data_IF_813316150893
#
_entry.id   IF_813316150893
#
_cell.length_a   1.000
_cell.length_b   1.000
_cell.length_c   1.000
_cell.angle_alpha   90.00
_cell.angle_beta   90.00
_cell.angle_gamma   90.00
#
_symmetry.space_group_name_H-M   'P 1'
#
loop_
_entity.id
_entity.type
_entity.pdbx_description
1 polymer ?
#
# COMPACT_ATOMS: atom_id res chain seq x y z
N UNK A 1 -14.28 -19.36 -1.53
CA UNK A 1 -14.59 -18.25 -2.87
C UNK A 1 -14.71 -19.09 -4.34
N UNK A 2 -15.72 -18.65 -4.41
CA UNK A 2 -16.46 -19.79 -5.60
C UNK A 2 -17.94 -20.02 -5.79
N UNK A 3 -18.57 -20.18 -4.37
CA UNK A 3 -19.83 -20.29 -4.34
C UNK A 3 -20.88 -18.95 -4.59
N UNK A 4 -21.46 -19.21 -5.16
CA UNK A 4 -22.65 -17.57 -4.81
C UNK A 4 -22.97 -17.45 -3.21
N UNK A 5 -23.00 -16.48 -2.85
CA UNK A 5 -23.65 -15.87 -1.35
C UNK A 5 -25.49 -15.74 -1.24
N UNK A 6 -25.56 -16.14 -2.60
CA UNK A 6 -27.40 -16.43 -2.89
C UNK A 6 -27.46 -15.53 -4.53
N UNK A 7 -28.60 -15.14 -4.11
CA UNK A 7 -30.03 -14.85 -5.70
C UNK A 7 -29.76 -13.74 -5.62
N UNK A 8 -30.70 -12.57 -6.47
CA UNK A 8 -31.06 -11.04 -6.46
C UNK A 8 -32.77 -11.72 -6.14
N UNK A 9 -33.36 -11.10 -5.10
CA UNK A 9 -34.29 -11.50 -4.89
C UNK A 9 -35.19 -10.55 -5.78
N UNK A 10 -36.75 -11.14 -5.61
CA UNK A 10 -37.20 -9.81 -6.55
C UNK A 10 -37.74 -8.44 -5.74
N UNK A 11 -37.82 -8.27 -4.55
CA UNK A 11 -38.30 -6.65 -4.38
C UNK A 11 -36.77 -6.51 -4.92
N UNK A 12 -35.27 -6.84 -4.39
CA UNK A 12 -34.21 -6.43 -5.30
C UNK A 12 -34.23 -5.96 -6.49
N UNK A 13 -34.43 -6.85 -6.96
CA UNK A 13 -34.01 -7.06 -8.63
C UNK A 13 -35.56 -5.47 -9.04
N UNK A 14 -36.51 -5.54 -9.01
CA UNK A 14 -37.44 -4.16 -8.78
C UNK A 14 -36.56 -3.19 -8.96
N UNK A 15 -36.01 -3.26 -7.41
CA UNK A 15 -35.50 -1.43 -6.64
C UNK A 15 -34.09 -1.14 -7.87
N UNK A 16 -33.14 -2.00 -8.00
CA UNK A 16 -32.02 -2.05 -8.72
C UNK A 16 -32.63 -1.74 -10.50
N UNK A 17 -33.74 -2.53 -11.01
CA UNK A 17 -33.64 -2.29 -12.33
C UNK A 17 -32.69 -3.64 -12.61
N UNK A 18 -32.73 -4.60 -12.15
CA UNK A 18 -31.52 -6.05 -12.31
C UNK A 18 -33.14 -7.46 -12.93
N UNK A 19 -32.68 -8.15 -13.05
CA UNK A 19 -33.73 -9.85 -13.13
C UNK A 19 -33.28 -10.61 -11.80
N UNK A 20 -34.66 -10.80 -11.47
CA UNK A 20 -34.85 -12.17 -9.95
C UNK A 20 -33.79 -13.11 -10.37
N UNK A 21 -33.16 -13.78 -9.36
CA UNK A 21 -32.51 -14.81 -9.69
C UNK A 21 -30.69 -14.67 -10.23
N UNK A 22 -30.23 -13.71 -10.67
CA UNK A 22 -29.17 -13.38 -10.53
C UNK A 22 -28.28 -14.21 -9.17
N UNK A 23 -26.88 -14.61 -9.51
CA UNK A 23 -26.23 -14.65 -8.86
C UNK A 23 -25.23 -13.59 -7.75
N UNK A 24 -25.46 -13.70 -6.47
CA UNK A 24 -24.79 -12.65 -5.83
C UNK A 24 -23.30 -13.28 -5.62
N UNK A 25 -22.25 -12.44 -6.02
CA UNK A 25 -20.97 -12.94 -5.97
C UNK A 25 -20.70 -13.27 -3.98
N UNK A 26 -19.81 -14.15 -3.67
CA UNK A 26 -19.25 -14.29 -2.24
C UNK A 26 -18.65 -13.41 -1.66
N UNK A 27 -18.57 -11.88 -1.83
CA UNK A 27 -17.98 -10.53 -1.30
C UNK A 27 -16.66 -10.96 -0.84
N UNK A 28 -15.63 -9.70 -0.86
CA UNK A 28 -14.53 -9.74 0.33
C UNK A 28 -14.56 -8.91 0.73
N UNK A 29 -13.31 -8.46 1.86
CA UNK A 29 -12.83 -7.44 2.17
C UNK A 29 -12.04 -6.18 0.91
N UNK A 30 -12.30 -5.05 1.32
CA UNK A 30 -11.73 -4.08 0.46
C UNK A 30 -10.30 -4.50 -0.40
N UNK A 31 -9.15 -4.81 0.63
CA UNK A 31 -7.92 -4.87 0.02
C UNK A 31 -7.52 -6.38 -0.74
N UNK A 32 -8.43 -7.55 -0.28
CA UNK A 32 -8.50 -9.03 -0.98
C UNK A 32 -9.08 -8.59 -2.26
N UNK A 33 -10.68 -7.65 -2.01
CA UNK A 33 -11.16 -6.96 -3.51
C UNK A 33 -10.43 -6.25 -4.52
N UNK A 34 -9.71 -5.41 -3.75
CA UNK A 34 -8.71 -4.46 -4.54
C UNK A 34 -7.37 -5.70 -5.20
N UNK A 35 -6.89 -6.66 -4.51
CA UNK A 35 -5.62 -7.32 -4.69
C UNK A 35 -6.28 -8.55 -6.11
N UNK A 36 -7.57 -8.48 -6.04
CA UNK A 36 -7.97 -9.55 -7.12
C UNK A 36 -8.29 -8.68 -8.32
N UNK A 37 -8.80 -7.34 -8.11
CA UNK A 37 -8.89 -6.20 -9.05
C UNK A 37 -7.85 -5.89 -10.09
N UNK A 38 -6.45 -6.44 -9.03
CA UNK A 38 -5.05 -6.29 -9.51
C UNK A 38 -4.81 -7.50 -10.82
N UNK A 39 -5.73 -8.46 -10.75
CA UNK A 39 -4.87 -9.69 -10.88
C UNK A 39 -3.48 -10.24 -10.15
N UNK A 40 -3.85 -9.64 -9.05
CA UNK A 40 -2.30 -9.97 -8.01
C UNK A 40 -1.86 -11.31 -8.00
N UNK A 41 -0.86 -11.85 -8.69
CA UNK A 41 0.19 -12.88 -8.76
C UNK A 41 0.83 -12.90 -7.27
N UNK A 42 1.04 -14.29 -6.40
CA UNK A 42 1.81 -14.25 -5.45
C UNK A 42 3.37 -14.14 -5.48
N UNK A 43 3.87 -13.11 -4.77
CA UNK A 43 5.22 -12.47 -4.62
C UNK A 43 5.12 -11.01 -5.35
N UNK A 44 4.23 -10.65 -6.15
CA UNK A 44 3.94 -9.19 -6.24
C UNK A 44 3.68 -8.31 -5.25
N UNK A 45 4.42 -7.43 -4.42
CA UNK A 45 4.24 -6.30 -3.22
C UNK A 45 3.15 -5.64 -3.98
N UNK A 46 2.42 -4.50 -3.06
CA UNK A 46 1.53 -3.71 -3.22
C UNK A 46 1.75 -2.78 -2.34
N UNK A 47 2.13 -1.47 -2.34
CA UNK A 47 2.20 -0.40 -1.84
C UNK A 47 0.85 0.62 -1.84
N UNK A 48 -0.43 0.44 -1.16
CA UNK A 48 -1.78 1.25 -0.89
C UNK A 48 -1.11 2.94 -0.34
N UNK A 49 -1.12 3.83 -1.07
CA UNK A 49 -0.88 5.59 -0.24
C UNK A 49 -2.33 5.87 -0.16
N UNK A 50 -3.00 5.46 1.05
CA UNK A 50 -4.10 6.66 1.17
C UNK A 50 -3.82 6.94 1.87
N UNK A 51 -4.89 7.31 3.01
CA UNK A 51 -5.20 8.29 4.47
C UNK A 51 -3.89 7.65 5.40
N UNK A 52 -3.90 6.70 5.63
CA UNK A 52 -2.88 5.94 6.24
C UNK A 52 -2.98 4.60 5.12
N UNK A 53 -1.51 4.29 5.12
CA UNK A 53 -0.93 3.12 4.02
C UNK A 53 -0.69 1.75 4.32
N UNK A 54 -0.92 0.73 3.35
CA UNK A 54 -1.09 -0.52 3.65
C UNK A 54 -0.02 -1.00 2.27
N UNK A 55 0.89 -2.27 3.02
CA UNK A 55 1.83 -3.30 2.73
C UNK A 55 1.45 -4.79 2.31
N UNK A 56 0.80 -5.10 1.11
CA UNK A 56 0.18 -6.37 1.09
C UNK A 56 0.95 -7.16 -0.09
N UNK A 57 0.94 -8.47 -0.06
CA UNK A 57 0.90 -9.53 -1.24
C UNK A 57 -0.14 -10.05 -1.12
N UNK A 58 -0.23 -11.52 -2.77
CA UNK A 58 -0.78 -12.41 -2.31
C UNK A 58 0.22 -13.58 -1.82
N UNK A 59 0.14 -14.29 -1.61
CA UNK A 59 1.20 -15.67 -0.64
C UNK A 59 0.53 -16.75 -0.82
N UNK A 60 1.37 -18.29 -1.00
CA UNK A 60 0.67 -19.32 -1.27
C UNK A 60 0.86 -19.91 0.08
N UNK A 61 1.96 -19.21 1.42
CA UNK A 61 1.97 -19.72 2.17
C UNK A 61 0.81 -19.03 3.09
N UNK A 62 0.63 -19.38 4.34
CA UNK A 62 -0.17 -18.94 5.46
C UNK A 62 1.00 -17.95 6.44
N UNK A 63 0.91 -16.77 6.59
CA UNK A 63 1.26 -15.69 7.58
C UNK A 63 1.17 -15.76 8.64
N UNK A 64 1.87 -16.31 9.98
CA UNK A 64 1.53 -16.42 11.33
C UNK A 64 2.50 -15.27 12.28
N UNK A 65 2.26 -14.20 12.18
CA UNK A 65 2.92 -13.18 13.04
C UNK A 65 2.93 -13.11 14.58
N UNK A 66 3.68 -13.04 15.16
CA UNK A 66 3.61 -13.41 16.73
C UNK A 66 3.74 -11.81 17.15
N UNK A 67 4.13 -11.12 16.44
CA UNK A 67 4.24 -9.42 17.15
C UNK A 67 3.01 -8.73 16.83
N UNK A 68 2.31 -9.43 15.59
CA UNK A 68 0.74 -8.79 15.43
C UNK A 68 1.35 -7.27 13.97
N UNK A 69 2.31 -7.48 13.72
CA UNK A 69 2.33 -6.46 13.07
C UNK A 69 2.39 -6.49 11.61
N UNK A 70 1.93 -7.86 10.85
CA UNK A 70 1.38 -8.48 9.93
C UNK A 70 0.25 -9.41 10.36
N UNK A 71 -0.79 -8.18 9.22
CA UNK A 71 -2.00 -9.49 9.52
C UNK A 71 -1.92 -10.57 8.43
N UNK A 72 -2.45 -12.16 8.85
CA UNK A 72 -2.14 -13.21 7.84
C UNK A 72 -3.73 -12.99 7.59
N UNK A 73 -4.40 -12.70 6.23
CA UNK A 73 -5.43 -12.26 6.05
C UNK A 73 -5.60 -14.01 4.96
N UNK A 74 -6.63 -13.77 4.14
CA UNK A 74 -6.76 -15.06 3.53
C UNK A 74 -7.43 -14.07 2.21
N UNK A 75 -6.39 -14.53 0.64
CA UNK A 75 -7.20 -14.03 0.05
C UNK A 75 -8.54 -13.96 -1.20
N UNK A 76 -8.88 -13.43 -1.60
CA UNK A 76 -10.67 -13.99 -2.49
C UNK A 76 -10.26 -15.17 -3.41
N UNK A 77 -8.68 -15.90 -2.96
CA UNK A 77 -8.42 -16.38 -4.83
C UNK A 77 -8.13 -18.30 -4.32
N UNK A 78 -8.18 -18.03 -2.87
CA UNK A 78 -7.92 -19.52 -1.65
C UNK A 78 -6.50 -19.25 -1.31
N UNK A 79 -5.59 -18.01 -1.56
CA UNK A 79 -4.58 -17.94 -1.29
C UNK A 79 -4.42 -16.97 0.04
N UNK A 80 -3.08 -16.20 0.50
CA UNK A 80 -3.05 -15.92 1.72
C UNK A 80 -2.62 -14.43 1.34
N UNK A 81 -3.27 -13.05 1.98
CA UNK A 81 -2.92 -12.15 1.53
C UNK A 81 -2.43 -11.37 3.15
N UNK A 82 -0.82 -11.57 3.66
CA UNK A 82 -0.55 -10.96 4.50
C UNK A 82 -0.25 -9.38 4.17
N UNK A 83 -0.71 -8.77 5.89
CA UNK A 83 -0.97 -7.28 4.97
C UNK A 83 -0.57 -6.24 6.64
N UNK A 84 0.45 -5.22 6.25
CA UNK A 84 1.06 -4.59 7.25
C UNK A 84 0.26 -3.06 6.87
N UNK A 85 -0.08 -2.18 8.06
CA UNK A 85 -0.51 -1.19 7.79
C UNK A 85 0.11 -0.03 8.97
N UNK A 86 0.24 0.87 8.47
CA UNK A 86 0.84 2.32 8.73
C UNK A 86 -0.13 3.25 9.26
N UNK A 87 -0.25 4.08 10.03
CA UNK A 87 -1.49 5.14 10.66
C UNK A 87 -1.00 6.33 9.49
N UNK A 88 0.18 6.72 9.95
CA UNK A 88 1.14 7.59 8.79
C UNK A 88 1.56 7.65 7.37
N UNK A 89 0.46 8.14 6.64
CA UNK A 89 0.81 8.12 5.21
C UNK A 89 0.08 9.78 4.28
N UNK A 90 -0.44 9.58 3.85
CA UNK A 90 -0.79 10.76 3.01
C UNK A 90 -1.67 12.09 3.61
N UNK A 91 -1.93 11.82 4.76
CA UNK A 91 -2.66 12.64 5.70
C UNK A 91 -1.37 13.23 6.61
N UNK A 92 -0.52 12.56 6.70
CA UNK A 92 0.84 13.00 7.55
C UNK A 92 1.32 13.82 6.93
N UNK A 93 2.11 13.48 5.85
CA UNK A 93 2.74 14.42 4.74
C UNK A 93 1.85 15.73 4.29
N UNK A 94 0.83 15.27 3.85
CA UNK A 94 -0.52 16.68 3.82
C UNK A 94 -0.37 18.14 5.20
N UNK A 95 -0.60 17.24 6.40
CA UNK A 95 -0.23 17.66 7.57
C UNK A 95 0.94 18.82 7.62
N UNK A 96 2.01 17.97 7.57
CA UNK A 96 3.34 18.98 7.45
C UNK A 96 3.47 19.69 6.46
N UNK A 97 2.99 19.50 4.63
CA UNK A 97 2.84 20.26 4.06
C UNK A 97 1.79 21.87 4.25
N UNK A 98 1.00 21.42 5.01
CA UNK A 98 0.12 22.88 5.61
C UNK A 98 0.79 23.59 6.35
N UNK A 99 1.65 22.98 7.67
CA UNK A 99 2.13 23.51 9.06
C UNK A 99 3.23 24.20 7.71
N UNK A 100 3.97 23.99 6.75
CA UNK A 100 5.08 24.77 5.97
C UNK A 100 4.78 25.44 5.21
N UNK A 101 3.42 25.79 4.58
CA UNK A 101 2.52 26.61 3.90
C UNK A 101 3.25 25.95 2.34
N UNK A 102 3.25 24.78 2.36
CA UNK A 102 3.72 24.33 1.18
C UNK A 102 2.55 23.59 0.47
N UNK A 103 2.53 23.59 -0.96
CA UNK A 103 1.89 22.43 -1.85
C UNK A 103 2.59 21.07 -1.72
N UNK A 104 2.29 19.69 -1.28
CA UNK A 104 2.72 18.71 -1.66
C UNK A 104 3.69 18.14 -2.46
N UNK A 105 3.36 18.77 -3.55
CA UNK A 105 4.67 18.38 -5.22
C UNK A 105 5.65 19.16 -4.76
N UNK A 106 5.90 20.41 -3.54
CA UNK A 106 6.94 20.85 -3.87
C UNK A 106 8.12 21.17 -3.24
N UNK A 107 8.13 19.38 -2.57
CA UNK A 107 9.33 18.60 -1.79
C UNK A 107 10.41 19.04 -2.51
N UNK A 108 11.67 19.03 -1.65
CA UNK A 108 12.69 19.33 -2.56
C UNK A 108 13.25 17.87 -3.33
N UNK A 109 14.48 18.37 -4.21
CA UNK A 109 14.58 16.59 -4.71
C UNK A 109 16.13 15.90 -3.42
N UNK A 110 16.48 16.71 -2.85
CA UNK A 110 17.47 16.07 -1.69
C UNK A 110 17.34 16.29 -0.33
N UNK A 111 17.75 16.14 0.67
CA UNK A 111 17.78 16.69 2.03
C UNK A 111 18.15 16.34 2.76
N UNK A 112 18.92 16.32 3.81
CA UNK A 112 19.89 15.66 4.96
C UNK A 112 19.27 15.60 6.44
N UNK A 113 17.72 16.36 6.41
CA UNK A 113 16.66 16.36 7.38
C UNK A 113 16.22 14.72 7.65
N UNK A 114 15.78 14.51 8.45
CA UNK A 114 14.76 13.36 9.12
C UNK A 114 13.88 13.40 9.66
N UNK A 115 12.44 13.44 8.90
CA UNK A 115 11.41 13.53 9.70
C UNK A 115 10.49 11.60 10.12
N UNK A 116 10.41 11.95 11.11
CA UNK A 116 9.42 10.43 11.54
C UNK A 116 8.07 10.94 11.83
N UNK A 117 7.05 10.88 10.55
CA UNK A 117 6.06 11.52 10.82
C UNK A 117 4.94 10.70 11.73
N UNK A 118 5.40 10.17 12.47
CA UNK A 118 4.55 9.49 13.72
C UNK A 118 3.36 10.42 14.11
N UNK A 119 2.81 11.12 13.78
CA UNK A 119 1.33 12.04 14.67
C UNK A 119 1.39 11.90 15.53
N UNK A 120 0.33 10.82 15.78
CA UNK A 120 -0.94 10.28 16.76
C UNK A 120 -0.16 9.14 16.90
N UNK A 121 1.50 8.44 16.55
CA UNK A 121 1.69 7.11 16.83
C UNK A 121 2.02 6.20 15.32
N UNK A 122 2.52 5.28 15.40
CA UNK A 122 2.88 4.13 15.02
C UNK A 122 2.13 3.25 14.84
N UNK A 123 1.81 2.23 14.12
CA UNK A 123 1.22 0.61 14.31
C UNK A 123 2.38 -0.22 13.32
N UNK A 124 2.75 0.25 11.94
CA UNK A 124 4.11 -0.39 11.56
C UNK A 124 5.50 0.74 11.31
N UNK A 125 6.40 1.00 11.99
CA UNK A 125 6.41 0.24 13.19
C UNK A 125 5.58 0.23 14.47
N UNK A 126 5.54 -0.90 15.45
CA UNK A 126 4.74 -0.49 16.68
C UNK A 126 5.31 0.37 17.71
N UNK A 127 4.87 1.62 17.54
CA UNK A 127 5.18 2.71 18.39
C UNK A 127 4.05 3.28 18.57
N UNK A 128 3.16 2.62 19.69
CA UNK A 128 1.90 3.45 19.18
C UNK A 128 1.86 4.74 20.49
N UNK A 129 2.89 5.14 21.19
CA UNK A 129 2.82 6.21 22.03
C UNK A 129 4.21 7.21 21.05
N UNK A 130 4.53 7.28 20.21
CA UNK A 130 5.25 8.09 19.06
C UNK A 130 4.84 8.90 19.22
N UNK A 131 5.31 10.48 18.96
CA UNK A 131 5.08 11.67 18.41
C UNK A 131 5.78 11.87 17.18
N UNK A 132 5.80 12.86 16.45
CA UNK A 132 6.12 12.86 15.41
C UNK A 132 7.67 13.82 15.44
N UNK A 133 8.91 13.72 14.85
CA UNK A 133 10.10 14.34 15.25
C UNK A 133 10.61 14.76 14.26
N UNK A 134 11.15 16.00 14.39
CA UNK A 134 12.07 16.48 13.00
C UNK A 134 13.47 16.55 13.58
N UNK A 135 14.93 16.30 12.88
CA UNK A 135 16.05 15.89 13.52
C UNK A 135 16.79 16.48 11.90
N UNK A 136 18.28 17.32 12.26
CA UNK A 136 18.85 17.57 10.98
C UNK A 136 18.74 19.11 10.77
N UNK A 137 17.90 19.92 11.36
CA UNK A 137 17.66 20.94 10.78
C UNK A 137 18.82 22.43 11.38
N UNK A 138 19.05 22.72 10.12
CA UNK A 138 20.47 23.86 9.85
C UNK A 138 19.56 25.43 9.57
N UNK A 139 20.30 26.62 9.84
CA UNK A 139 20.00 28.05 9.50
C UNK A 139 19.42 27.71 8.11
N UNK A 140 20.19 27.12 7.33
CA UNK A 140 19.89 26.98 5.26
C UNK A 140 18.88 26.45 5.36
N UNK A 141 18.39 24.97 6.22
CA UNK A 141 17.12 24.84 5.85
C UNK A 141 15.79 25.05 5.41
N UNK A 142 15.87 24.41 3.92
CA UNK A 142 14.52 24.96 3.26
C UNK A 142 12.88 24.36 3.88
N UNK A 143 11.97 25.02 3.78
CA UNK A 143 10.82 24.04 4.07
C UNK A 143 10.50 22.97 2.87
N UNK A 144 10.93 22.67 1.74
CA UNK A 144 11.11 21.78 1.04
C UNK A 144 11.61 20.29 1.12
N UNK A 145 12.65 20.64 2.07
CA UNK A 145 13.60 19.61 2.45
C UNK A 145 13.14 19.02 3.40
N UNK A 146 11.94 19.44 4.52
CA UNK A 146 11.30 19.29 5.54
C UNK A 146 10.22 18.00 5.26
N UNK A 147 9.70 18.93 3.65
CA UNK A 147 9.00 17.97 3.14
C UNK A 147 9.56 16.73 2.15
N UNK A 148 10.48 17.18 1.65
CA UNK A 148 11.19 15.92 1.06
C UNK A 148 10.93 14.60 2.58
N UNK A 149 11.62 14.91 3.57
CA UNK A 149 12.14 14.30 4.77
C UNK A 149 10.91 13.89 5.25
N UNK A 150 9.58 14.06 5.65
CA UNK A 150 8.28 13.52 5.96
C UNK A 150 8.03 12.38 4.60
N UNK A 151 8.10 12.87 3.54
CA UNK A 151 7.60 11.24 2.18
C UNK A 151 8.64 10.00 2.77
N UNK A 152 9.81 10.23 2.77
CA UNK A 152 10.95 9.64 3.15
C UNK A 152 10.48 8.72 4.42
N UNK A 153 10.30 9.47 5.83
CA UNK A 153 9.27 8.55 6.78
C UNK A 153 8.73 7.99 6.80
N UNK A 154 7.59 8.26 5.88
CA UNK A 154 6.32 7.38 5.54
C UNK A 154 6.77 6.26 4.66
N UNK A 155 7.57 6.77 3.59
CA UNK A 155 7.78 5.58 2.81
C UNK A 155 8.67 4.18 3.34
N UNK A 156 9.86 4.93 4.25
CA UNK A 156 10.41 3.48 4.78
C UNK A 156 9.44 2.68 5.75
N UNK A 157 8.53 3.42 6.07
CA UNK A 157 7.53 2.58 7.11
C UNK A 157 6.93 1.48 6.13
N UNK A 158 6.34 2.25 4.94
CA UNK A 158 5.66 1.21 4.01
C UNK A 158 6.82 0.15 3.76
N UNK A 159 7.95 0.41 3.30
CA UNK A 159 9.07 -0.80 2.46
C UNK A 159 9.62 -1.54 3.94
N UNK A 160 9.47 -1.46 4.96
CA UNK A 160 10.01 -1.94 6.52
C UNK A 160 8.74 -2.76 6.59
N UNK A 161 7.59 -2.23 6.04
CA UNK A 161 6.55 -3.67 6.39
C UNK A 161 6.47 -4.42 5.49
N UNK A 162 7.03 -3.94 3.66
CA UNK A 162 7.00 -5.37 2.74
C UNK A 162 8.54 -6.27 3.26
N UNK A 163 9.50 -5.69 3.99
CA UNK A 163 10.39 -6.39 4.24
C UNK A 163 9.98 -7.75 5.50
N UNK A 164 9.08 -7.55 5.96
CA UNK A 164 8.35 -8.23 7.22
C UNK A 164 7.94 -9.32 6.68
N UNK A 165 6.82 -8.73 5.70
CA UNK A 165 6.15 -9.26 4.77
C UNK A 165 6.78 -10.65 3.98
N UNK A 166 8.13 -9.84 3.91
CA UNK A 166 8.71 -11.04 3.14
C UNK A 166 9.71 -11.99 3.51
N UNK A 167 10.03 -11.62 4.73
CA UNK A 167 10.18 -12.77 5.27
C UNK A 167 9.18 -13.95 6.15
N UNK A 168 8.52 -13.33 6.15
CA UNK A 168 6.93 -14.16 7.07
C UNK A 168 6.11 -15.00 6.30
N UNK A 169 6.55 -14.55 4.62
CA UNK A 169 5.78 -15.54 3.76
C UNK A 169 6.43 -16.22 2.68
N UNK A 170 5.74 -16.44 1.61
CA UNK A 170 6.47 -17.20 0.60
C UNK A 170 7.28 -16.61 -0.40
N UNK A 171 7.72 -15.06 0.38
CA UNK A 171 8.57 -14.15 -0.74
C UNK A 171 8.28 -13.15 -1.66
N UNK A 172 9.09 -12.38 -1.96
CA UNK A 172 8.51 -11.05 -2.93
C UNK A 172 9.54 -11.59 -3.77
N UNK A 173 8.57 -11.35 -4.99
CA UNK A 173 9.91 -11.32 -6.47
C UNK A 173 10.74 -9.88 -6.80
N UNK A 174 11.74 -10.16 -6.60
CA UNK A 174 13.09 -9.37 -6.50
C UNK A 174 12.66 -8.42 -7.69
N UNK A 175 12.17 -9.73 -9.07
CA UNK A 175 12.28 -8.17 -10.07
C UNK A 175 10.78 -8.10 -10.43
N UNK A 176 9.51 -8.25 -9.68
CA UNK A 176 8.91 -7.62 -9.39
C UNK A 176 8.15 -6.31 -9.48
N UNK A 177 7.88 -4.93 -9.95
CA UNK A 177 7.48 -3.67 -9.67
C UNK A 177 6.85 -3.46 -8.36
N UNK A 178 7.13 -2.78 -7.55
CA UNK A 178 5.74 -2.51 -6.59
C UNK A 178 4.65 -2.11 -7.24
N UNK A 179 3.02 -2.54 -7.01
CA UNK A 179 2.44 -1.53 -7.63
C UNK A 179 1.92 -1.09 -6.47
N UNK A 180 1.67 0.62 -6.80
CA UNK A 180 1.15 1.45 -5.81
C UNK A 180 -0.52 1.63 -6.64
N UNK A 181 -0.90 1.90 -5.45
CA UNK A 181 -2.25 2.25 -5.78
C UNK A 181 -2.97 3.12 -4.62
N UNK A 182 -3.74 4.08 -4.64
CA UNK A 182 -4.45 4.83 -3.35
C UNK A 182 -4.30 6.16 -4.27
N UNK A 183 -5.16 7.45 -3.72
CA UNK A 183 -5.05 8.51 -4.05
C UNK A 183 -3.39 9.48 -3.73
N UNK A 184 -2.40 8.55 -3.24
CA UNK A 184 -1.07 9.34 -3.23
C UNK A 184 -0.22 8.85 -4.72
N UNK A 185 -0.28 8.04 -4.94
CA UNK A 185 0.02 7.11 -6.09
C UNK A 185 -0.14 8.03 -6.99
N UNK A 186 -1.05 8.81 -7.40
CA UNK A 186 -0.92 9.68 -8.67
C UNK A 186 -0.26 11.23 -8.59
N UNK A 187 0.30 11.29 -7.44
CA UNK A 187 1.28 12.21 -6.65
C UNK A 187 2.77 11.99 -7.41
N UNK A 188 3.56 12.67 -8.18
CA UNK A 188 5.16 12.60 -8.63
C UNK A 188 5.53 12.56 -7.60
N UNK A 189 5.68 13.20 -6.98
CA UNK A 189 6.51 13.35 -5.61
C UNK A 189 6.88 11.92 -4.76
N UNK A 190 5.33 11.29 -4.19
CA UNK A 190 5.35 9.92 -3.99
C UNK A 190 5.85 8.84 -4.83
N UNK A 191 6.08 8.76 -6.24
CA UNK A 191 5.98 7.79 -7.08
C UNK A 191 7.76 7.96 -7.25
N UNK A 192 8.46 9.12 -7.15
CA UNK A 192 9.81 9.94 -7.05
C UNK A 192 10.43 8.93 -5.61
N UNK A 193 9.95 9.40 -4.39
CA UNK A 193 10.60 8.57 -3.44
C UNK A 193 10.23 7.26 -3.24
N UNK A 194 9.38 6.52 -3.41
CA UNK A 194 9.02 5.38 -3.57
C UNK A 194 10.28 4.46 -4.39
N UNK A 195 10.13 4.91 -5.36
CA UNK A 195 11.17 4.37 -6.56
C UNK A 195 12.79 4.78 -5.64
N UNK A 196 12.86 5.65 -5.17
CA UNK A 196 14.26 6.17 -5.42
C UNK A 196 14.49 5.19 -3.50
N UNK A 197 13.97 5.31 -3.09
CA UNK A 197 14.14 4.81 -1.39
C UNK A 197 14.40 2.92 -1.67
N UNK A 198 13.78 2.31 -2.92
CA UNK A 198 13.23 0.55 -3.04
C UNK A 198 14.08 0.36 -3.88
N UNK A 199 14.90 1.27 -4.58
CA UNK A 199 15.41 0.74 -6.23
C UNK A 199 15.09 -0.50 -6.77
N UNK A 200 13.26 -0.06 -6.98
CA UNK A 200 12.80 -0.96 -7.37
C UNK A 200 11.65 -0.30 -8.44
N UNK A 201 11.36 -1.40 -9.66
CA UNK A 201 10.48 -1.10 -10.84
C UNK A 201 9.05 -0.61 -10.10
N UNK A 202 8.35 0.64 -10.34
CA UNK A 202 7.17 0.84 -9.73
C UNK A 202 5.80 0.82 -11.25
N UNK A 203 4.69 -0.08 -10.29
CA UNK A 203 3.52 0.26 -11.61
C UNK A 203 2.32 0.99 -10.85
N UNK A 204 1.93 1.52 -11.52
CA UNK A 204 0.73 2.57 -11.22
C UNK A 204 -0.27 2.63 -12.30
N UNK A 205 -1.24 1.31 -11.75
CA UNK A 205 -2.60 1.12 -13.01
C UNK A 205 -3.32 2.41 -13.09
N UNK A 206 -3.93 2.49 -14.37
CA UNK A 206 -4.76 3.52 -14.98
C UNK A 206 -6.26 3.19 -13.93
N UNK A 207 -6.64 1.65 -13.57
CA UNK A 207 -7.47 1.74 -13.34
C UNK A 207 -7.69 2.10 -11.81
N UNK A 208 -8.86 2.44 -11.20
CA UNK A 208 -9.01 3.63 -9.90
C UNK A 208 -9.41 2.75 -9.08
N UNK A 209 -10.68 2.12 -9.27
CA UNK A 209 -12.05 1.57 -8.34
C UNK A 209 -11.51 0.10 -8.70
N UNK A 210 -10.37 -0.39 -8.33
CA UNK A 210 -9.53 -1.70 -7.82
C UNK A 210 -10.66 -2.65 -6.85
N UNK A 211 -11.35 -2.24 -5.77
CA UNK A 211 -12.81 -3.07 -4.96
C UNK A 211 -13.43 -3.41 -6.11
N UNK A 212 -13.97 -2.33 -6.62
CA UNK A 212 -15.25 -3.15 -7.52
C UNK A 212 -14.76 -3.55 -8.67
N UNK A 213 -13.55 -3.67 -9.64
CA UNK A 213 -13.22 -4.66 -10.37
C UNK A 213 -12.51 -6.05 -10.11
N UNK A 214 -12.51 -5.78 -8.82
CA UNK A 214 -11.83 -7.28 -8.03
C UNK A 214 -13.54 -8.33 -7.30
N UNK A 215 -14.63 -7.31 -7.00
CA UNK A 215 -16.21 -7.37 -6.94
C UNK A 215 -16.79 -7.78 -8.36
N UNK A 216 -16.31 -7.32 -9.27
CA UNK A 216 -16.87 -8.01 -10.65
C UNK A 216 -15.70 -9.04 -11.33
N UNK A 217 -14.55 -8.95 -10.90
CA UNK A 217 -14.21 -10.29 -11.36
C UNK A 217 -14.84 -11.62 -10.75
N UNK A 218 -15.06 -11.25 -9.32
CA UNK A 218 -16.10 -12.45 -8.89
C UNK A 218 -16.92 -12.83 -8.62
N UNK A 219 -17.70 -11.95 -9.21
CA UNK A 219 -19.02 -12.30 -10.26
C UNK A 219 -19.40 -12.84 -11.18
N UNK A 220 -18.01 -12.69 -12.25
CA UNK A 220 -17.64 -13.19 -13.92
C UNK A 220 -17.28 -14.44 -13.52
N UNK A 221 -16.49 -15.17 -12.26
CA UNK A 221 -15.76 -15.97 -12.07
C UNK A 221 -17.01 -17.19 -11.59
N UNK A 222 -17.94 -16.45 -10.94
CA UNK A 222 -19.17 -17.30 -10.86
C UNK A 222 -20.55 -17.94 -12.44
N UNK A 223 -19.90 -17.23 -12.95
CA UNK A 223 -20.34 -17.42 -14.34
C UNK A 223 -19.56 -17.79 -15.25
N UNK A 224 -18.55 -17.89 -15.32
CA UNK A 224 -17.63 -18.54 -16.45
C UNK A 224 -16.71 -19.66 -15.93
N UNK A 225 -16.90 -19.81 -14.09
CA UNK A 225 -16.07 -20.78 -13.55
C UNK A 225 -14.54 -21.36 -13.99
N UNK A 226 -14.46 -19.91 -14.47
CA UNK A 226 -12.57 -19.36 -13.91
C UNK A 226 -12.44 -18.52 -13.30
N UNK A 227 -10.91 -18.80 -12.62
CA UNK A 227 -11.02 -17.94 -11.54
C UNK A 227 -11.16 -16.51 -11.27
N UNK A 228 -11.09 -15.88 -10.76
CA UNK A 228 -11.76 -14.41 -10.18
C UNK A 228 -9.62 -13.63 -11.15
N UNK A 229 -8.91 -13.80 -10.37
CA UNK A 229 -7.87 -13.35 -10.69
C UNK A 229 -7.06 -13.57 -11.68
N UNK A 230 -7.92 -14.67 -12.69
CA UNK A 230 -7.40 -14.98 -13.79
C UNK A 230 -8.34 -14.04 -14.99
N UNK A 231 -9.70 -13.65 -14.49
CA UNK A 231 -10.19 -13.17 -15.33
C UNK A 231 -10.16 -11.19 -15.70
N UNK A 232 -9.70 -11.50 -13.95
CA UNK A 232 -9.05 -9.55 -13.78
C UNK A 232 -7.58 -9.38 -14.56
N UNK A 233 -6.79 -10.48 -14.94
CA UNK A 233 -5.62 -10.57 -15.86
C UNK A 233 -5.99 -10.06 -17.27
N UNK A 234 -6.89 -10.88 -17.80
CA UNK A 234 -8.11 -11.16 -19.26
C UNK A 234 -8.26 -9.68 -19.33
N UNK A 235 -8.65 -9.00 -18.05
CA UNK A 235 -9.36 -7.51 -18.20
C UNK A 235 -7.80 -6.55 -18.40
N UNK A 236 -6.84 -6.70 -17.81
CA UNK A 236 -5.39 -6.45 -18.35
C UNK A 236 -5.16 -5.11 -16.94
N UNK A 237 -6.33 -5.20 -15.87
CA UNK A 237 -7.02 -4.07 -15.39
C UNK A 237 -5.73 -3.66 -14.20
N UNK A 238 -4.58 -4.20 -14.46
CA UNK A 238 -2.87 -3.63 -13.89
C UNK A 238 -2.16 -2.75 -15.11
N UNK A 239 -2.65 -2.74 -16.39
CA UNK A 239 -2.19 -1.93 -16.88
C UNK A 239 -1.83 -0.28 -16.40
N UNK A 240 -0.91 -0.02 -16.77
CA UNK A 240 -0.58 1.61 -16.72
C UNK A 240 0.54 2.10 -16.74
N UNK A 241 1.17 3.24 -16.53
CA UNK A 241 2.61 3.38 -16.20
C UNK A 241 3.22 1.89 -15.15
N UNK A 242 4.66 2.08 -15.93
CA UNK A 242 5.71 1.50 -15.50
C UNK A 242 6.73 2.05 -15.43
N UNK A 243 7.58 2.69 -14.58
CA UNK A 243 9.19 3.33 -13.99
C UNK A 243 10.00 2.06 -13.61
N UNK A 244 11.07 2.53 -14.79
CA UNK A 244 11.80 1.61 -14.12
C UNK A 244 12.97 1.81 -13.00
N UNK A 245 13.64 0.61 -12.47
CA UNK A 245 14.18 0.58 -11.36
C UNK A 245 15.51 1.94 -11.69
N UNK A 246 15.59 2.45 -10.05
CA UNK A 246 17.24 3.54 -10.47
C UNK A 246 17.57 2.90 -9.07
N UNK A 247 19.07 3.18 -8.57
CA UNK A 247 19.81 2.64 -7.50
C UNK A 247 19.18 3.41 -6.38
N UNK A 248 18.98 2.59 -5.34
CA UNK A 248 18.45 2.71 -3.91
C UNK A 248 19.11 3.84 -3.27
N UNK A 249 18.50 4.53 -2.60
CA UNK A 249 19.38 5.68 -1.52
C UNK A 249 19.37 5.08 -0.33
N UNK A 250 20.30 4.16 -0.36
CA UNK A 250 20.81 3.59 0.59
C UNK A 250 21.13 4.25 2.48
N UNK A 251 21.56 5.46 1.54
CA UNK A 251 22.59 6.35 2.51
C UNK A 251 20.99 7.13 3.67
N UNK A 252 20.16 7.57 2.46
CA UNK A 252 18.89 8.01 3.58
C UNK A 252 17.91 7.07 4.09
N UNK A 253 18.15 5.90 3.80
CA UNK A 253 17.66 4.51 4.46
C UNK A 253 17.88 4.33 5.80
N UNK A 254 19.43 4.46 5.71
CA UNK A 254 20.20 4.01 6.56
C UNK A 254 20.41 5.50 8.07
N UNK A 255 20.13 6.50 7.63
CA UNK A 255 19.89 7.53 8.36
C UNK A 255 18.70 7.70 9.03
N UNK A 256 17.52 7.25 8.46
CA UNK A 256 16.62 7.23 8.90
C UNK A 256 16.33 6.17 10.34
N UNK A 257 16.67 5.17 9.61
CA UNK A 257 16.86 3.96 10.59
C UNK A 257 17.67 4.69 11.72
N UNK A 258 18.53 5.05 12.16
CA UNK A 258 19.25 5.38 12.98
C UNK A 258 18.50 6.76 14.29
N UNK A 259 18.12 7.48 13.36
CA UNK A 259 17.45 8.59 13.53
C UNK A 259 16.06 7.96 14.54
N UNK A 260 15.69 6.73 13.96
CA UNK A 260 14.40 6.47 14.66
C UNK A 260 14.61 5.31 15.86
N UNK A 261 15.68 4.49 15.66
CA UNK A 261 16.81 3.78 16.95
C UNK A 261 17.00 4.35 18.05
N UNK A 262 17.78 5.59 18.06
CA UNK A 262 17.85 6.69 18.94
C UNK A 262 16.79 7.40 19.73
N UNK A 263 15.86 7.50 18.83
CA UNK A 263 14.37 8.35 19.11
C UNK A 263 13.93 6.91 20.37
N UNK A 264 13.72 5.89 19.95
CA UNK A 264 12.98 4.92 20.23
C UNK A 264 13.43 4.26 21.90
N UNK A 265 14.69 4.58 21.90
CA UNK A 265 16.30 4.45 23.12
C UNK A 265 15.91 5.24 24.23
N UNK A 266 15.41 6.01 23.81
CA UNK A 266 15.50 8.04 24.09
C UNK A 266 13.45 7.80 25.19
N UNK A 267 12.82 6.84 24.93
CA UNK A 267 11.41 7.21 25.41
C UNK A 267 11.05 5.66 26.12
N UNK A 268 12.12 4.75 25.70
CA UNK A 268 11.83 3.46 26.73
C UNK A 268 11.88 3.46 28.21
#
# INVERSE_FOLDING_TARGET
PGEPAGEVTAPAAEYLGLRAGIPVGPGTGDNAGAAVGLGLLPGVPVISLGTSGTAYMSSRTRTVDATGSVAGFADATGKFLPLAATLNCTLAVDRIAGWLGLDRETAAEHTEVVVLPYLDGERTPNLPNAAASITGLRHATEPGEILLAAYQGAVLSLLEALDVIDDLSSGIDPEAPIVLIGGGAQGATWRRVVRAMSGRPIQIPEATELVALGAAAQAAALLSGDPSDVIARRWDTRRGMLLDPIDADVATLERIRDVRARMTEMNA
#
